data_IF_831096431468
#
_entry.id   IF_831096431468
#
_cell.length_a   1.000
_cell.length_b   1.000
_cell.length_c   1.000
_cell.angle_alpha   90.00
_cell.angle_beta   90.00
_cell.angle_gamma   90.00
#
_symmetry.space_group_name_H-M   'P 1'
#
loop_
_entity.id
_entity.type
_entity.pdbx_description
1 polymer ?
#
# COMPACT_ATOMS: atom_id res chain seq x y z
N UNK A 1 -20.09 0.91 9.15
CA UNK A 1 -20.52 -0.62 8.70
C UNK A 1 -19.02 -0.86 7.87
N UNK A 2 -18.63 -2.30 8.24
CA UNK A 2 -17.38 -2.53 8.09
C UNK A 2 -17.56 -3.25 6.58
N UNK A 3 -17.21 -2.93 5.41
CA UNK A 3 -17.12 -3.40 4.35
C UNK A 3 -16.17 -4.29 4.39
N UNK A 4 -16.22 -5.70 4.55
CA UNK A 4 -15.38 -7.44 3.97
C UNK A 4 -15.24 -6.99 2.82
N UNK A 5 -13.89 -6.07 2.28
CA UNK A 5 -14.06 -6.84 0.49
C UNK A 5 -13.31 -8.50 0.31
N UNK A 6 -13.74 -8.83 -0.68
CA UNK A 6 -14.11 -10.05 -1.24
C UNK A 6 -11.50 -10.20 -1.26
N UNK A 7 -11.53 -10.74 -1.07
CA UNK A 7 -9.77 -11.42 -0.93
C UNK A 7 -9.28 -11.86 -2.27
N UNK A 8 -10.33 -11.81 -3.54
CA UNK A 8 -9.48 -11.97 -4.30
C UNK A 8 -9.93 -10.19 -5.47
N UNK A 9 -10.98 -9.84 -4.90
CA UNK A 9 -10.92 -8.34 -5.38
C UNK A 9 -10.22 -7.37 -4.98
N UNK A 10 -9.50 -7.31 -3.73
CA UNK A 10 -8.21 -7.12 -3.30
C UNK A 10 -7.31 -7.49 -3.63
N UNK A 11 -7.02 -8.64 -4.31
CA UNK A 11 -5.77 -8.98 -4.72
C UNK A 11 -5.69 -8.68 -6.14
N UNK A 12 -7.03 -8.65 -7.01
CA UNK A 12 -6.99 -8.00 -8.28
C UNK A 12 -6.62 -6.20 -7.67
N UNK A 13 -7.29 -5.56 -7.33
CA UNK A 13 -6.95 -4.63 -6.99
C UNK A 13 -5.58 -3.93 -6.55
N UNK A 14 -4.89 -4.65 -5.82
CA UNK A 14 -3.43 -4.85 -5.46
C UNK A 14 -2.67 -5.09 -6.96
N UNK A 15 -3.10 -5.99 -7.68
CA UNK A 15 -2.02 -6.26 -8.72
C UNK A 15 -2.18 -4.79 -10.10
N UNK A 16 -3.04 -4.23 -9.97
CA UNK A 16 -3.45 -3.03 -10.87
C UNK A 16 -2.66 -1.91 -10.31
N UNK A 17 -1.92 -2.15 -8.81
CA UNK A 17 -1.20 -1.21 -8.35
C UNK A 17 0.83 -1.76 -8.45
N UNK A 18 1.05 -3.22 -9.05
CA UNK A 18 2.10 -3.04 -9.31
C UNK A 18 3.02 -3.01 -10.10
N UNK A 19 2.53 -2.42 -11.44
CA UNK A 19 3.09 -1.49 -12.62
C UNK A 19 3.64 -0.24 -11.90
N UNK A 20 2.88 0.79 -10.99
CA UNK A 20 2.88 1.72 -10.32
C UNK A 20 4.23 1.24 -9.13
N UNK A 21 3.96 0.50 -8.51
CA UNK A 21 5.37 0.37 -7.64
C UNK A 21 6.65 0.02 -8.57
N UNK A 22 6.39 -0.87 -9.02
CA UNK A 22 7.46 -1.08 -10.29
C UNK A 22 8.27 0.12 -11.13
N UNK A 23 7.76 1.51 -11.30
CA UNK A 23 7.85 1.93 -12.38
C UNK A 23 9.03 3.04 -11.33
N UNK A 24 8.79 2.94 -9.57
CA UNK A 24 9.38 3.56 -8.63
C UNK A 24 10.64 3.53 -8.01
N UNK A 25 11.37 4.41 -8.10
CA UNK A 25 12.94 4.45 -8.28
C UNK A 25 12.99 3.00 -6.75
N UNK A 26 14.09 2.89 -5.94
CA UNK A 26 14.11 2.25 -4.70
C UNK A 26 14.21 3.14 -3.78
N UNK A 27 14.55 4.03 -3.75
CA UNK A 27 14.34 5.54 -2.53
C UNK A 27 12.71 6.10 -2.58
N UNK A 28 11.94 5.94 -3.86
CA UNK A 28 10.60 6.08 -3.70
C UNK A 28 9.56 5.36 -3.20
N UNK A 29 9.88 3.83 -3.49
CA UNK A 29 9.54 2.80 -2.65
C UNK A 29 9.30 2.82 -1.23
N UNK A 30 10.70 3.08 -1.36
CA UNK A 30 11.37 3.31 0.50
C UNK A 30 10.38 4.54 1.41
N UNK A 31 10.25 5.22 0.53
CA UNK A 31 9.31 6.81 1.13
C UNK A 31 7.92 6.60 1.37
N UNK A 32 8.33 5.51 0.28
CA UNK A 32 6.17 5.48 -0.09
C UNK A 32 5.70 4.18 1.59
N UNK A 33 6.55 3.42 1.16
CA UNK A 33 6.51 2.46 2.63
C UNK A 33 6.65 3.05 3.85
N UNK A 34 7.73 4.28 4.23
CA UNK A 34 7.40 5.23 5.37
C UNK A 34 6.23 5.96 5.79
N UNK A 35 5.46 6.27 4.01
CA UNK A 35 4.15 6.79 4.51
C UNK A 35 3.09 5.99 4.81
N UNK A 36 3.21 4.71 4.48
CA UNK A 36 2.40 3.88 5.61
C UNK A 36 2.35 2.73 6.13
N UNK A 37 3.67 2.94 7.19
CA UNK A 37 4.06 1.80 8.07
C UNK A 37 4.15 2.71 9.04
N UNK A 38 3.19 2.54 10.64
CA UNK A 38 3.60 3.11 11.22
C UNK A 38 4.56 2.19 12.51
N UNK A 39 4.52 1.10 12.17
CA UNK A 39 5.57 0.37 13.20
C UNK A 39 5.67 -1.48 12.74
N UNK A 40 6.97 -1.78 12.70
CA UNK A 40 6.60 -3.00 12.14
C UNK A 40 7.29 -3.66 13.80
N UNK A 41 6.71 -4.76 14.06
CA UNK A 41 6.81 -5.47 15.48
C UNK A 41 7.32 -6.88 15.12
N UNK A 42 8.63 -7.39 15.92
CA UNK A 42 8.48 -8.99 15.44
C UNK A 42 8.48 -9.70 16.73
N UNK A 43 7.80 -10.65 17.25
CA UNK A 43 7.70 -11.49 18.09
C UNK A 43 8.78 -12.44 17.80
N UNK A 44 10.19 -12.53 18.39
CA UNK A 44 11.03 -13.64 18.65
C UNK A 44 10.66 -14.89 19.10
N UNK A 45 9.95 -14.86 19.97
CA UNK A 45 9.63 -16.16 20.81
C UNK A 45 8.40 -16.73 19.95
N UNK A 46 7.39 -16.07 19.17
CA UNK A 46 6.39 -16.93 18.06
C UNK A 46 6.91 -16.81 16.87
N UNK A 47 7.81 -16.16 16.34
CA UNK A 47 8.43 -16.01 15.23
C UNK A 47 7.08 -15.31 14.23
N UNK A 48 6.87 -14.54 14.93
CA UNK A 48 5.59 -13.43 14.21
C UNK A 48 5.78 -11.99 13.91
N UNK A 49 5.47 -11.37 12.46
CA UNK A 49 5.75 -10.19 12.06
C UNK A 49 4.22 -9.89 12.08
N UNK A 50 4.47 -8.49 13.05
CA UNK A 50 3.31 -7.24 13.28
C UNK A 50 2.96 -6.33 12.34
N UNK A 51 2.66 -5.56 11.45
CA UNK A 51 2.45 -4.61 10.40
C UNK A 51 1.46 -3.24 11.65
N UNK A 52 1.83 -1.91 11.79
CA UNK A 52 0.82 -1.70 12.40
C UNK A 52 0.67 -0.61 10.48
N UNK A 53 -0.39 -0.09 10.28
CA UNK A 53 0.08 1.17 9.37
C UNK A 53 -1.28 2.12 9.58
N UNK A 54 -0.13 3.65 8.93
CA UNK A 54 -0.66 5.06 8.97
C UNK A 54 -1.71 5.30 8.87
N UNK A 55 -3.63 5.02 9.31
CA UNK A 55 -4.87 5.53 8.77
C UNK A 55 -4.86 6.38 7.64
N UNK A 56 -4.27 7.56 7.29
CA UNK A 56 -3.83 8.18 6.80
C UNK A 56 -3.04 8.60 5.41
N UNK A 57 -1.98 7.11 5.77
CA UNK A 57 -1.28 7.10 4.48
C UNK A 57 -1.88 5.92 3.74
N UNK A 58 -2.58 5.44 4.03
CA UNK A 58 -3.44 4.65 2.90
C UNK A 58 -4.62 5.25 2.37
N UNK A 59 -4.89 6.20 2.89
CA UNK A 59 -6.03 7.01 2.38
C UNK A 59 -5.36 7.92 1.17
N UNK A 60 -3.99 8.67 1.83
CA UNK A 60 -3.65 9.60 0.57
C UNK A 60 -2.74 8.62 -0.47
N UNK A 61 -2.45 7.28 0.04
CA UNK A 61 -1.63 6.72 -1.09
C UNK A 61 -2.62 6.52 -2.25
N UNK A 62 -4.19 6.18 -1.74
CA UNK A 62 -5.06 5.84 -2.64
C UNK A 62 -5.63 6.79 -3.45
N UNK A 63 -5.74 8.04 -2.79
CA UNK A 63 -5.82 9.31 -3.53
C UNK A 63 -4.43 9.88 -5.01
N UNK A 64 -3.39 9.41 -4.55
CA UNK A 64 -2.21 9.86 -4.98
C UNK A 64 -2.55 8.70 -6.63
N UNK A 65 -2.80 7.56 -6.10
CA UNK A 65 -2.85 6.00 -7.40
C UNK A 65 -4.17 6.67 -8.20
N UNK A 66 -4.81 7.07 -7.49
CA UNK A 66 -6.29 7.66 -8.49
C UNK A 66 -6.26 8.69 -9.14
N UNK A 67 -4.92 9.63 -9.22
CA UNK A 67 -4.49 11.07 -9.71
C UNK A 67 -3.38 10.12 -10.57
N UNK A 68 -2.95 9.49 -10.33
CA UNK A 68 -1.65 8.92 -11.23
C UNK A 68 -2.57 8.39 -12.27
N UNK A 69 -3.73 7.96 -11.97
CA UNK A 69 -4.29 6.68 -13.42
C UNK A 69 -5.10 8.06 -14.11
N UNK A 70 -5.12 9.54 -13.93
CA UNK A 70 -5.45 10.34 -14.52
C UNK A 70 -4.86 11.21 -15.98
N UNK A 71 -3.50 10.85 -15.91
CA UNK A 71 -2.84 11.48 -16.66
C UNK A 71 -1.92 10.71 -17.90
N UNK A 72 -2.44 9.47 -17.48
CA UNK A 72 -1.78 8.15 -18.97
C UNK A 72 -3.18 8.02 -19.81
N UNK A 73 -3.73 9.20 -20.40
CA UNK A 73 -4.74 9.04 -21.28
C UNK A 73 -4.84 10.11 -21.92
N UNK A 74 -3.85 10.87 -22.63
CA UNK A 74 -3.79 11.87 -23.73
C UNK A 74 -3.06 11.73 -25.12
#
# INVERSE_FOLDING_TARGET
>A
KRESVDERELTAALADFDPVWESLSPRERTRLIHLLVERVGYDGDKGTLSITFRPAGIKTLAREAALAGTETGG
#
